data_IF_066575575552
#
_entry.id   IF_066575575552
#
_cell.length_a   1.000
_cell.length_b   1.000
_cell.length_c   1.000
_cell.angle_alpha   90.00
_cell.angle_beta   90.00
_cell.angle_gamma   90.00
#
_symmetry.space_group_name_H-M   'P 1'
#
loop_
_entity.id
_entity.type
_entity.pdbx_description
1 polymer ?
#
# COMPACT_ATOMS: atom_id res chain seq x y z
N UNK A 1 1.55 20.17 -9.60
CA UNK A 1 1.13 19.67 -10.24
C UNK A 1 -0.05 20.08 -11.55
N UNK A 2 -0.94 20.97 -11.37
CA UNK A 2 -1.69 22.30 -12.32
C UNK A 2 -0.29 22.67 -13.46
N UNK A 3 0.88 23.15 -13.12
CA UNK A 3 2.08 23.81 -13.92
C UNK A 3 2.51 22.17 -14.81
N UNK A 4 2.07 20.90 -14.45
CA UNK A 4 2.77 19.64 -15.49
C UNK A 4 1.67 19.38 -16.12
N UNK A 5 0.10 19.82 -16.37
CA UNK A 5 -1.06 20.21 -17.07
C UNK A 5 -1.71 18.42 -15.95
N UNK A 6 -1.36 18.26 -14.94
CA UNK A 6 -2.06 17.29 -14.29
C UNK A 6 -3.17 17.95 -13.11
N UNK A 7 -4.51 17.66 -13.58
CA UNK A 7 -5.80 18.50 -13.22
C UNK A 7 -6.49 17.60 -11.43
N UNK A 8 -6.16 16.32 -11.93
CA UNK A 8 -6.72 15.34 -10.50
C UNK A 8 -5.35 14.47 -10.52
N UNK A 9 -5.62 14.10 -8.88
CA UNK A 9 -4.45 13.01 -8.77
C UNK A 9 -4.40 12.15 -8.97
N UNK A 10 -5.52 11.52 -9.82
CA UNK A 10 -5.31 10.00 -10.46
C UNK A 10 -4.00 10.51 -12.05
N UNK A 11 -4.02 11.24 -12.24
CA UNK A 11 -3.17 12.13 -13.33
C UNK A 11 -1.48 11.17 -12.77
N UNK A 12 -1.39 11.33 -11.09
CA UNK A 12 0.64 10.59 -11.44
C UNK A 12 -0.09 9.01 -11.58
N UNK A 13 -1.31 8.33 -11.19
CA UNK A 13 -1.03 6.85 -11.86
C UNK A 13 -0.08 5.98 -12.73
N UNK A 14 -0.41 7.02 -13.43
CA UNK A 14 0.71 6.49 -14.59
C UNK A 14 2.22 6.37 -14.69
N UNK A 15 2.43 8.03 -14.64
CA UNK A 15 3.87 7.93 -14.26
C UNK A 15 4.43 7.72 -13.09
N UNK A 16 3.73 7.48 -12.07
CA UNK A 16 4.83 6.42 -11.17
C UNK A 16 4.84 4.70 -11.51
N UNK A 17 3.31 4.62 -12.09
CA UNK A 17 3.54 3.19 -12.37
C UNK A 17 5.12 2.98 -13.53
N UNK A 18 5.42 3.78 -14.40
CA UNK A 18 6.34 3.49 -15.50
C UNK A 18 7.63 3.47 -14.53
N UNK A 19 8.07 4.11 -13.26
CA UNK A 19 8.81 4.13 -12.22
C UNK A 19 8.57 3.09 -11.26
N UNK A 20 7.89 1.90 -11.17
CA UNK A 20 7.86 0.99 -11.10
C UNK A 20 7.02 1.02 -9.69
N UNK A 21 6.07 1.82 -9.41
CA UNK A 21 5.66 2.11 -8.32
C UNK A 21 4.17 2.32 -8.60
N UNK A 22 3.96 1.07 -8.15
CA UNK A 22 2.21 1.09 -8.64
C UNK A 22 1.00 0.83 -7.16
N UNK A 23 0.25 2.05 -7.58
CA UNK A 23 -0.31 2.73 -6.15
C UNK A 23 -2.11 2.38 -6.84
N UNK A 24 -2.67 2.22 -5.78
CA UNK A 24 -4.22 2.58 -6.29
C UNK A 24 -4.53 3.87 -6.48
N UNK A 25 -6.20 4.43 -7.23
CA UNK A 25 -6.30 5.60 -6.30
C UNK A 25 -6.67 5.75 -5.69
N UNK A 26 -7.19 5.36 -4.60
CA UNK A 26 -7.29 6.02 -2.74
C UNK A 26 -5.69 6.09 -2.96
N UNK A 27 -4.62 5.20 -2.80
CA UNK A 27 -3.68 5.49 -2.61
C UNK A 27 -3.09 6.91 -2.70
N UNK A 28 -3.07 7.07 -4.29
CA UNK A 28 -2.62 7.85 -4.49
C UNK A 28 -3.37 9.52 -3.94
N UNK A 29 -4.67 9.64 -3.45
CA UNK A 29 -5.66 10.17 -3.46
C UNK A 29 -4.89 10.78 -1.75
N UNK A 30 -4.33 9.64 -0.94
CA UNK A 30 -4.12 9.44 0.71
C UNK A 30 -2.90 10.32 0.88
N UNK A 31 -1.95 9.60 -0.64
CA UNK A 31 -0.57 10.81 -0.37
C UNK A 31 -0.59 12.05 -1.08
N UNK A 32 -1.45 12.60 -1.84
CA UNK A 32 -1.36 13.82 -1.93
C UNK A 32 -2.31 14.80 -1.20
N UNK A 33 -3.16 14.39 -0.70
CA UNK A 33 -4.23 15.07 -0.07
C UNK A 33 -4.52 15.14 1.36
N UNK A 34 -3.79 14.04 1.97
CA UNK A 34 -3.67 13.96 3.56
C UNK A 34 -1.90 13.77 3.73
N UNK A 35 -1.78 13.58 5.20
CA UNK A 35 -0.68 13.58 5.56
C UNK A 35 -0.23 11.94 5.73
N UNK A 36 0.82 11.64 4.86
CA UNK A 36 1.17 10.19 4.29
C UNK A 36 2.29 9.62 6.10
N UNK A 37 1.45 9.01 6.93
CA UNK A 37 2.31 8.23 7.83
C UNK A 37 3.54 7.44 7.33
N UNK A 38 3.40 7.42 5.93
CA UNK A 38 4.58 6.29 5.74
C UNK A 38 4.84 6.48 4.16
N UNK A 39 6.36 6.82 3.87
CA UNK A 39 6.50 7.18 2.67
C UNK A 39 7.96 6.22 2.43
N UNK A 40 7.96 5.93 1.26
CA UNK A 40 9.49 5.37 0.50
C UNK A 40 10.16 6.54 -0.05
N UNK A 41 11.44 5.79 0.30
CA UNK A 41 12.17 7.09 -0.72
C UNK A 41 12.40 7.30 -1.89
N UNK A 42 11.79 5.95 -2.67
CA UNK A 42 11.59 5.92 -3.59
C UNK A 42 10.66 6.54 -4.79
N UNK A 43 9.83 6.53 -3.86
CA UNK A 43 8.68 7.36 -4.11
C UNK A 43 8.42 8.39 -4.33
N UNK A 44 9.49 9.58 -3.17
CA UNK A 44 9.33 10.38 -3.13
C UNK A 44 10.20 11.31 -4.29
N UNK A 45 11.37 10.45 -4.80
CA UNK A 45 12.09 11.04 -5.51
C UNK A 45 11.64 10.91 -6.88
N UNK A 46 10.80 10.05 -7.08
CA UNK A 46 10.10 9.98 -8.28
C UNK A 46 8.80 10.81 -8.58
N UNK A 47 8.29 11.29 -7.36
CA UNK A 47 7.14 12.32 -7.17
C UNK A 47 8.17 13.79 -7.55
N UNK A 48 9.49 14.02 -7.07
CA UNK A 48 10.32 15.10 -7.30
C UNK A 48 10.24 14.99 -8.88
N UNK A 49 10.76 13.98 -9.25
CA UNK A 49 11.16 13.70 -10.60
C UNK A 49 9.52 14.18 -11.95
N UNK A 50 8.57 13.52 -11.58
CA UNK A 50 7.09 14.00 -12.17
C UNK A 50 6.46 14.99 -11.54
N UNK A 51 7.15 16.27 -10.88
CA UNK A 51 6.83 17.09 -10.87
C UNK A 51 7.71 18.51 -10.65
N UNK A 52 8.73 17.97 -11.23
CA UNK A 52 10.06 19.07 -11.42
C UNK A 52 10.45 20.11 -9.89
N UNK A 53 10.32 19.27 -8.95
CA UNK A 53 10.54 20.04 -7.92
C UNK A 53 11.67 19.76 -7.08
N UNK A 54 11.93 20.24 -5.61
CA UNK A 54 13.42 19.69 -4.60
C UNK A 54 12.96 18.90 -4.00
N UNK A 55 12.96 17.78 -3.69
CA UNK A 55 12.83 17.34 -2.11
C UNK A 55 12.56 18.56 -0.76
N UNK A 56 13.12 19.11 -0.84
CA UNK A 56 12.30 20.79 0.04
C UNK A 56 11.37 21.36 -0.03
N UNK A 57 10.75 21.37 -1.87
CA UNK A 57 9.53 21.68 -2.05
C UNK A 57 7.99 20.76 -1.73
N UNK A 58 8.59 19.18 -1.67
CA UNK A 58 7.56 18.59 -1.34
C UNK A 58 7.35 18.40 0.59
N UNK A 59 8.65 18.97 1.05
CA UNK A 59 8.44 18.96 2.74
C UNK A 59 7.82 19.83 3.19
N UNK A 60 6.53 20.44 3.56
CA UNK A 60 5.98 21.28 4.33
C UNK A 60 6.54 21.03 6.08
N UNK A 61 7.11 21.95 6.30
CA UNK A 61 6.99 22.35 8.05
C UNK A 61 6.04 21.99 8.57
N UNK A 62 5.42 21.30 9.46
CA UNK A 62 4.41 20.86 10.00
C UNK A 62 3.80 21.42 10.88
N UNK A 63 2.90 22.41 10.55
CA UNK A 63 1.93 23.20 10.98
C UNK A 63 1.57 22.71 12.75
N UNK A 64 1.94 23.20 13.83
CA UNK A 64 1.88 22.31 15.26
C UNK A 64 0.32 22.52 15.69
N UNK A 65 -0.47 23.36 14.67
CA UNK A 65 -1.80 23.36 14.87
C UNK A 65 -2.62 22.09 13.95
N UNK A 66 -2.02 21.60 13.30
CA UNK A 66 -2.71 20.14 12.64
C UNK A 66 -2.30 18.92 13.22
N UNK A 67 -0.97 18.65 14.04
CA UNK A 67 -0.69 17.98 14.80
C UNK A 67 -1.48 17.09 15.52
N UNK A 68 -2.50 16.35 14.82
CA UNK A 68 -3.70 15.39 15.13
C UNK A 68 -2.62 14.50 15.74
N UNK A 69 -2.25 13.64 17.10
CA UNK A 69 -1.74 12.71 17.84
C UNK A 69 -3.02 11.30 16.99
N UNK A 70 -2.18 10.48 16.90
CA UNK A 70 -2.70 9.45 16.49
C UNK A 70 -3.73 8.89 17.47
N UNK A 71 -4.78 8.44 17.32
CA UNK A 71 -5.72 7.65 18.77
C UNK A 71 -5.27 6.61 18.59
N UNK A 72 -4.65 6.49 19.83
CA UNK A 72 -3.83 4.85 19.95
C UNK A 72 -4.80 3.99 19.35
N UNK A 73 -4.60 3.13 18.26
CA UNK A 73 -5.28 1.91 17.84
C UNK A 73 -5.49 0.86 19.26
N UNK A 74 -6.42 0.81 19.56
CA UNK A 74 -6.68 -0.37 20.94
C UNK A 74 -6.12 -1.83 20.05
N UNK A 75 -5.38 -2.19 21.08
CA UNK A 75 -4.32 -3.29 20.95
C UNK A 75 -5.92 -4.86 20.42
N UNK A 76 -5.47 -4.55 19.04
CA UNK A 76 -5.89 -6.07 18.55
C UNK A 76 -5.23 -7.45 19.45
N UNK A 77 -5.78 -7.54 20.96
CA UNK A 77 -5.44 -9.15 21.60
C UNK A 77 -5.72 -10.23 20.42
N UNK A 78 -4.21 -10.31 20.29
CA UNK A 78 -3.99 -11.89 19.87
C UNK A 78 -4.42 -12.57 20.51
N UNK A 79 -5.08 -13.09 20.33
CA UNK A 79 -5.74 -14.84 20.41
C UNK A 79 -5.31 -15.84 19.37
N UNK A 80 -4.33 -16.58 19.80
CA UNK A 80 -3.29 -17.99 18.84
C UNK A 80 -4.03 -18.94 19.58
N UNK A 81 -4.63 -19.81 18.53
CA UNK A 81 -5.12 -20.81 19.00
C UNK A 81 -6.32 -21.41 18.58
N UNK A 82 -6.81 -22.19 17.81
CA UNK A 82 -6.38 -23.61 17.31
C UNK A 82 -7.05 -23.41 15.93
N UNK A 83 -6.47 -24.26 15.17
CA UNK A 83 -7.85 -24.98 13.74
C UNK A 83 -6.74 -25.43 13.01
N UNK A 84 -6.64 -27.03 12.84
CA UNK A 84 -5.88 -27.56 12.27
C UNK A 84 -5.89 -27.69 11.23
N UNK A 85 -4.43 -28.38 10.28
CA UNK A 85 -4.23 -28.36 8.71
C UNK A 85 -5.12 -29.17 8.15
N UNK A 86 -5.92 -29.08 6.78
CA UNK A 86 -6.63 -29.96 6.17
C UNK A 86 -6.23 -31.43 6.59
N UNK A 87 -7.07 -32.51 6.50
CA UNK A 87 -6.38 -33.54 6.51
C UNK A 87 -6.48 -33.84 4.80
N UNK A 88 -5.26 -34.24 4.62
CA UNK A 88 -5.15 -34.44 3.14
C UNK A 88 -5.46 -35.55 2.70
N UNK A 89 -6.49 -35.20 1.79
CA UNK A 89 -6.92 -36.05 0.86
C UNK A 89 -6.20 -37.35 -0.05
N UNK A 90 -5.68 -38.17 0.48
CA UNK A 90 -5.41 -39.51 0.10
C UNK A 90 -6.45 -40.26 -0.39
N UNK A 91 -6.81 -40.58 -1.78
CA UNK A 91 -7.69 -41.37 -2.31
C UNK A 91 -7.23 -42.84 -1.82
N UNK A 92 -8.01 -44.06 -1.75
CA UNK A 92 -7.71 -44.87 -0.71
C UNK A 92 -7.98 -45.82 -2.50
N UNK A 93 -5.98 -46.31 -2.78
CA UNK A 93 -5.61 -46.87 -3.92
C UNK A 93 -6.85 -48.01 -3.91
N UNK A 94 -7.27 -47.92 -5.68
CA UNK A 94 -7.84 -48.85 -6.18
C UNK A 94 -6.76 -49.74 -6.95
N UNK A 95 -6.52 -50.85 -5.97
CA UNK A 95 -5.89 -51.81 -6.54
C UNK A 95 -6.05 -53.31 -5.95
N UNK A 96 -6.49 -53.87 -6.76
CA UNK A 96 -7.27 -55.00 -6.78
C UNK A 96 -6.66 -56.53 -5.71
N UNK A 97 -7.62 -57.03 -5.12
CA UNK A 97 -7.86 -58.65 -5.02
C UNK A 97 -9.35 -59.35 -5.11
N UNK A 98 -9.23 -59.25 -6.44
CA UNK A 98 -9.01 -61.25 -6.90
C UNK A 98 -10.24 -61.75 -6.15
N UNK A 99 -11.03 -62.82 -6.89
CA UNK A 99 -12.22 -63.48 -6.05
C UNK A 99 -11.84 -64.43 -5.36
N UNK A 100 -12.42 -66.15 -5.02
CA UNK A 100 -13.40 -66.40 -6.02
C UNK A 100 -15.20 -66.28 -6.07
#
# INVERSE_FOLDING_TARGET
MAVRGMFSTSDLIEPLADRGIVLSRSQVYRLVAETPERVTIPLILALCDILDCQLTDLAATPDPAKATRPAKRAARKKTVGETPLPPSAVPPSFFGRSGP
#
